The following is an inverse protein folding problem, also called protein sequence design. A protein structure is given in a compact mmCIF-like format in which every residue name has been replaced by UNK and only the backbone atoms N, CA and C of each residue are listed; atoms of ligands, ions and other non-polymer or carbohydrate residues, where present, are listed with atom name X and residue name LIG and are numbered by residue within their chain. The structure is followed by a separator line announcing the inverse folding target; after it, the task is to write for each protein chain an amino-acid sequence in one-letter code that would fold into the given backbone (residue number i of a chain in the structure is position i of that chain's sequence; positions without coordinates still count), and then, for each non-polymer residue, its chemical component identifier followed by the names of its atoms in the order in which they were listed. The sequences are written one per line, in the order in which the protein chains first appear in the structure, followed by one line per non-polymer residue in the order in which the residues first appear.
data_IF_601029049452
#
_entry.id   IF_601029049452
#
_cell.length_a   1.000
_cell.length_b   1.000
_cell.length_c   1.000
_cell.angle_alpha   90.00
_cell.angle_beta   90.00
_cell.angle_gamma   90.00
#
_symmetry.space_group_name_H-M   'P 1'
#
loop_
_entity.id
_entity.type
_entity.pdbx_description
1 polymer ?
#
# COMPACT_ATOMS: atom_id res chain seq x y z
N UNK A 1 23.15 0.67 29.43
CA UNK A 1 22.94 2.42 29.58
C UNK A 1 22.53 2.50 27.72
N UNK A 2 23.14 2.63 26.69
CA UNK A 2 23.19 3.08 24.90
C UNK A 2 21.70 2.22 24.55
N UNK A 3 21.40 1.01 24.87
CA UNK A 3 20.35 -0.07 24.34
C UNK A 3 19.22 0.78 24.97
N UNK A 4 18.92 1.04 26.04
CA UNK A 4 17.82 1.79 26.90
C UNK A 4 17.87 3.04 26.16
N UNK A 5 18.84 3.56 26.17
CA UNK A 5 18.76 5.23 25.81
C UNK A 5 17.93 4.82 23.61
N UNK A 6 18.74 4.73 23.45
CA UNK A 6 17.81 4.53 22.04
C UNK A 6 16.09 3.49 22.02
N UNK A 7 16.09 2.50 23.18
CA UNK A 7 14.97 2.80 23.62
C UNK A 7 14.01 3.20 23.59
N UNK A 8 14.46 4.21 24.40
CA UNK A 8 13.45 5.69 25.51
C UNK A 8 13.28 6.18 23.81
N UNK A 9 13.98 6.74 22.89
CA UNK A 9 14.63 7.73 21.85
C UNK A 9 13.07 7.07 20.78
N UNK A 10 12.74 5.33 20.12
CA UNK A 10 12.07 5.23 19.86
C UNK A 10 11.15 5.16 20.51
N UNK A 11 10.65 5.00 21.52
CA UNK A 11 9.36 5.15 22.05
C UNK A 11 8.93 6.40 21.75
N UNK A 12 9.85 7.43 22.55
CA UNK A 12 9.42 8.77 22.27
C UNK A 12 8.78 9.01 20.65
N UNK A 13 9.84 9.04 19.73
CA UNK A 13 9.14 8.94 18.55
C UNK A 13 7.94 8.30 18.11
N UNK A 14 7.56 6.84 18.27
CA UNK A 14 6.11 6.39 17.94
C UNK A 14 5.34 7.85 19.06
N UNK A 15 5.23 7.85 20.25
CA UNK A 15 4.20 8.28 20.83
C UNK A 15 4.26 9.85 20.11
N UNK A 16 5.08 10.62 19.90
CA UNK A 16 4.91 11.71 19.02
C UNK A 16 4.45 11.69 17.61
N UNK A 17 4.34 10.37 16.55
CA UNK A 17 4.02 10.31 15.98
C UNK A 17 2.62 9.78 15.71
N UNK A 18 2.06 8.88 17.06
CA UNK A 18 1.42 8.68 16.91
C UNK A 18 0.15 9.92 17.51
N UNK A 19 0.84 10.98 18.34
CA UNK A 19 -0.26 12.14 18.66
C UNK A 19 -0.03 13.19 17.58
N UNK A 20 0.46 13.15 16.71
CA UNK A 20 0.69 14.21 15.43
C UNK A 20 -0.38 13.26 14.45
N UNK A 21 -0.40 12.52 14.42
CA UNK A 21 -1.63 11.57 13.87
C UNK A 21 -2.52 11.98 13.79
N UNK A 22 -3.11 11.71 14.97
CA UNK A 22 -4.54 11.95 15.43
C UNK A 22 -5.20 13.65 15.52
N UNK A 23 -4.17 14.39 15.31
CA UNK A 23 -4.14 15.40 14.91
C UNK A 23 -4.91 16.05 13.31
N UNK A 24 -4.58 14.86 12.87
CA UNK A 24 -5.69 15.30 11.04
C UNK A 24 -6.52 13.82 11.16
N UNK A 25 -6.98 13.22 12.11
CA UNK A 25 -8.44 12.63 12.58
C UNK A 25 -9.89 13.45 12.85
N UNK A 26 -10.55 13.41 11.70
CA UNK A 26 -12.15 13.51 11.93
C UNK A 26 -12.99 13.56 12.55
N UNK A 27 -14.16 13.88 13.27
CA UNK A 27 -15.32 13.21 13.76
C UNK A 27 -15.99 12.00 13.66
N UNK A 28 -15.82 11.61 12.16
CA UNK A 28 -16.36 10.93 11.03
C UNK A 28 -15.45 9.60 11.63
N UNK A 29 -14.49 9.79 11.85
CA UNK A 29 -13.13 8.34 12.23
C UNK A 29 -12.42 8.25 10.88
N UNK A 30 -12.73 8.94 9.76
CA UNK A 30 -11.19 8.87 8.73
C UNK A 30 -10.19 10.24 9.01
N UNK A 31 -9.49 10.23 8.04
CA UNK A 31 -7.96 10.81 8.63
C UNK A 31 -8.05 11.79 7.02
N UNK A 32 -7.59 13.08 7.12
CA UNK A 32 -7.48 13.92 6.14
C UNK A 32 -5.71 14.45 6.41
N UNK A 33 -5.58 14.74 5.19
CA UNK A 33 -3.90 15.78 5.14
C UNK A 33 -4.35 16.98 5.53
N UNK A 34 -5.63 17.55 5.38
CA UNK A 34 -5.95 18.77 6.45
C UNK A 34 -6.54 18.97 7.14
N UNK A 35 -6.66 18.10 7.83
CA UNK A 35 -7.76 17.56 8.80
C UNK A 35 -8.80 17.55 9.02
N UNK A 36 -9.60 19.00 9.85
CA UNK A 36 -10.74 19.33 9.98
C UNK A 36 -11.36 20.32 8.60
N UNK A 37 -10.20 20.95 8.12
CA UNK A 37 -10.42 21.98 7.00
C UNK A 37 -11.12 21.61 5.73
N UNK A 38 -11.32 19.73 4.98
CA UNK A 38 -11.97 19.17 4.11
C UNK A 38 -13.31 19.20 4.52
N UNK A 39 -14.04 19.30 3.33
CA UNK A 39 -15.68 18.22 3.87
C UNK A 39 -15.59 16.84 4.08
N UNK A 40 -14.23 16.33 3.02
CA UNK A 40 -14.31 14.84 3.72
C UNK A 40 -13.01 14.45 3.87
N UNK A 41 -13.04 12.51 4.48
CA UNK A 41 -11.07 12.26 4.95
C UNK A 41 -10.64 11.67 3.67
N UNK A 42 -9.94 10.95 3.38
CA UNK A 42 -9.43 10.17 2.45
C UNK A 42 -9.02 8.76 2.80
N UNK A 43 -9.78 8.16 1.59
CA UNK A 43 -9.93 6.31 1.70
C UNK A 43 -8.28 5.78 2.30
N UNK A 44 -7.64 6.04 1.22
CA UNK A 44 -6.23 5.45 1.06
C UNK A 44 -5.51 6.27 2.80
N UNK A 45 -5.45 7.32 3.07
CA UNK A 45 -5.10 8.00 3.75
C UNK A 45 -5.41 6.91 5.15
N UNK A 46 -6.85 6.91 5.24
CA UNK A 46 -7.11 6.32 6.61
C UNK A 46 -6.96 4.81 6.72
N UNK A 47 -6.81 4.22 5.26
CA UNK A 47 -6.13 2.88 5.51
C UNK A 47 -4.89 2.93 5.97
N UNK A 48 -3.70 3.64 5.28
CA UNK A 48 -2.45 3.56 5.67
C UNK A 48 -2.32 4.03 7.02
N UNK A 49 -3.54 5.37 7.93
CA UNK A 49 -3.41 5.27 9.17
C UNK A 49 -3.75 3.87 10.15
N UNK A 50 -4.88 3.39 9.62
CA UNK A 50 -5.07 1.73 10.31
C UNK A 50 -3.84 0.86 10.35
N UNK A 51 -3.57 0.87 9.04
CA UNK A 51 -2.67 -0.33 8.89
C UNK A 51 -1.44 0.05 9.50
N UNK A 52 -0.49 1.15 9.72
CA UNK A 52 0.56 1.36 10.85
C UNK A 52 0.44 1.53 12.14
N UNK A 53 -0.65 2.05 12.34
CA UNK A 53 -1.62 1.86 14.00
C UNK A 53 -1.39 0.49 14.32
N UNK A 54 -2.01 -0.35 13.36
CA UNK A 54 -2.32 -1.55 13.54
C UNK A 54 -0.26 -2.73 14.06
N UNK A 55 0.24 -2.42 13.02
CA UNK A 55 1.47 -2.44 12.94
C UNK A 55 2.40 -1.98 14.30
N UNK A 56 2.16 -0.74 14.63
CA UNK A 56 2.56 -0.21 15.83
C UNK A 56 2.19 -0.52 17.25
N UNK A 57 0.39 -1.09 17.25
CA UNK A 57 0.69 -2.19 18.72
C UNK A 57 1.35 -3.07 19.06
N UNK A 58 2.42 -3.76 18.16
CA UNK A 58 3.51 -4.66 18.76
C UNK A 58 4.91 -3.80 19.99
N UNK A 59 4.69 -2.47 19.54
CA UNK A 59 5.99 -1.71 20.16
C UNK A 59 5.55 -0.40 20.76
N UNK A 60 4.10 -0.03 20.57
CA UNK A 60 3.58 1.06 21.95
C UNK A 60 2.05 1.14 22.06
N UNK A 61 1.78 1.58 23.19
CA UNK A 61 0.46 1.70 23.27
C UNK A 61 -0.62 2.37 22.31
N UNK A 62 -1.17 2.07 21.35
CA UNK A 62 -2.41 2.59 20.59
C UNK A 62 -3.92 2.22 21.34
N UNK A 63 -4.43 3.35 21.00
CA UNK A 63 -5.95 3.20 21.47
C UNK A 63 -6.62 2.40 20.28
N UNK A 64 -7.01 0.86 20.75
CA UNK A 64 -8.27 0.24 20.27
C UNK A 64 -9.05 0.90 19.14
N UNK A 65 -10.51 1.72 20.46
CA UNK A 65 -11.36 2.88 19.96
C UNK A 65 -10.71 3.81 18.79
N UNK A 66 -9.74 4.31 18.29
CA UNK A 66 -9.06 4.74 17.07
C UNK A 66 -8.89 4.07 16.36
N UNK A 67 -9.05 2.60 15.94
CA UNK A 67 -9.16 1.78 15.17
C UNK A 67 -10.29 1.39 14.73
N UNK A 68 -11.26 0.86 15.75
CA UNK A 68 -12.46 0.95 15.47
C UNK A 68 -12.97 2.04 15.05
N UNK A 69 -13.17 2.85 15.46
CA UNK A 69 -13.78 4.07 14.94
C UNK A 69 -13.58 4.40 13.21
N UNK A 70 -12.11 4.38 12.74
CA UNK A 70 -12.07 4.40 11.32
C UNK A 70 -12.26 2.91 10.61
N UNK A 71 -13.07 2.10 11.24
CA UNK A 71 -13.16 0.74 10.58
C UNK A 71 -15.01 1.10 10.62
N UNK A 72 -15.33 1.71 11.50
CA UNK A 72 -16.87 2.07 11.16
C UNK A 72 -17.02 3.07 10.16
N UNK A 73 -16.01 3.59 9.82
CA UNK A 73 -16.22 4.67 8.92
C UNK A 73 -15.96 3.68 7.36
N UNK A 74 -15.12 2.70 7.44
CA UNK A 74 -14.86 2.08 6.41
C UNK A 74 -16.82 1.23 6.18
N UNK A 75 -16.99 0.91 6.96
CA UNK A 75 -17.98 0.09 7.33
C UNK A 75 -19.03 0.55 6.44
N UNK A 76 -19.42 1.95 6.86
CA UNK A 76 -20.77 3.02 6.12
C UNK A 76 -20.33 3.16 4.56
N UNK A 77 -19.19 3.36 4.36
CA UNK A 77 -18.77 3.97 2.81
C UNK A 77 -18.62 3.01 2.15
N UNK A 78 -18.43 1.43 1.97
CA UNK A 78 -18.24 0.45 1.37
C UNK A 78 -19.45 0.30 0.60
N UNK A 79 -19.00 0.29 -0.84
CA UNK A 79 -20.58 0.05 -1.64
C UNK A 79 -21.37 -1.12 -1.91
N UNK A 80 -22.51 -1.31 -2.21
CA UNK A 80 -23.09 -2.91 -1.98
C UNK A 80 -21.97 -3.93 -2.98
N UNK A 81 -21.81 -3.50 -4.25
CA UNK A 81 -20.40 -4.20 -4.70
C UNK A 81 -19.38 -4.73 -4.01
N UNK A 82 -19.19 -4.22 -2.62
CA UNK A 82 -18.14 -5.01 -1.92
C UNK A 82 -16.71 -3.63 -1.94
N UNK A 83 -16.69 -3.00 -3.02
CA UNK A 83 -15.92 -2.33 -3.30
C UNK A 83 -15.69 -0.66 -2.35
N UNK A 84 -14.55 -0.30 -2.18
CA UNK A 84 -14.44 0.82 -1.66
C UNK A 84 -14.11 2.15 -2.60
N UNK A 85 -14.97 3.04 -2.68
CA UNK A 85 -14.89 3.97 -3.19
C UNK A 85 -13.76 5.19 -3.16
N UNK A 86 -13.79 5.76 -4.17
CA UNK A 86 -12.24 6.61 -3.95
C UNK A 86 -13.00 8.39 -3.10
N UNK A 87 -13.08 7.94 -2.43
CA UNK A 87 -12.76 9.53 -1.22
C UNK A 87 -11.54 10.25 -0.82
N UNK A 88 -12.07 11.54 -0.68
CA UNK A 88 -10.94 12.84 -0.57
C UNK A 88 -9.66 12.87 -1.60
N UNK A 89 -8.63 13.57 -0.90
CA UNK A 89 -7.48 13.73 -1.83
C UNK A 89 -6.79 12.85 -1.54
N UNK A 90 -5.98 12.07 -2.67
CA UNK A 90 -4.89 11.14 -2.87
C UNK A 90 -3.81 11.94 -2.07
N UNK A 91 -2.80 11.80 -1.55
CA UNK A 91 -1.69 12.39 -1.14
C UNK A 91 -0.81 12.53 -1.71
N UNK A 92 -0.37 11.42 -2.08
CA UNK A 92 0.70 10.72 -3.07
C UNK A 92 0.38 11.57 -4.61
N UNK A 93 1.51 12.42 -4.93
CA UNK A 93 1.25 13.13 -6.51
C UNK A 93 1.79 11.68 -7.61
N UNK A 94 3.24 11.27 -7.28
CA UNK A 94 3.26 10.16 -7.53
C UNK A 94 2.22 8.80 -8.57
N UNK A 95 1.01 8.99 -7.37
CA UNK A 95 -0.05 7.81 -7.68
C UNK A 95 -1.28 8.91 -8.51
N UNK A 96 -0.83 10.14 -8.72
CA UNK A 96 -1.75 10.74 -9.54
C UNK A 96 -2.05 10.16 -11.18
N UNK A 97 -2.60 9.74 -11.83
CA UNK A 97 -2.64 9.38 -13.12
C UNK A 97 -2.56 7.83 -13.67
N UNK A 98 -4.23 7.63 -13.40
CA UNK A 98 -4.74 6.07 -13.82
C UNK A 98 -4.71 5.70 -12.70
N UNK A 99 -2.97 5.15 -11.61
CA UNK A 99 -3.10 4.57 -10.72
C UNK A 99 -3.83 4.86 -9.31
N UNK A 100 -5.10 4.94 -9.47
CA UNK A 100 -5.76 5.48 -8.35
C UNK A 100 -7.25 5.15 -9.14
N UNK A 101 -7.71 3.72 -9.37
CA UNK A 101 -8.96 3.27 -9.95
C UNK A 101 -9.35 3.04 -8.52
N UNK A 102 -10.96 2.80 -8.24
CA UNK A 102 -11.73 2.23 -7.39
C UNK A 102 -11.37 0.90 -6.37
N UNK A 103 -10.78 -0.04 -7.80
CA UNK A 103 -9.83 -1.11 -7.72
C UNK A 103 -8.89 -1.37 -6.79
N UNK A 104 -7.96 -0.24 -6.86
CA UNK A 104 -6.26 -0.60 -6.07
C UNK A 104 -6.99 0.15 -5.09
N UNK A 105 -7.75 1.20 -4.39
CA UNK A 105 -8.18 1.39 -3.73
C UNK A 105 -8.58 0.14 -2.26
N UNK A 106 -9.95 -0.38 -3.32
CA UNK A 106 -10.10 -1.56 -2.83
C UNK A 106 -9.06 -2.20 -1.94
N UNK A 107 -8.69 -2.87 -3.35
CA UNK A 107 -7.05 -3.93 -2.71
C UNK A 107 -6.07 -3.60 -1.54
N UNK A 108 -5.85 -1.87 -1.67
CA UNK A 108 -5.22 -1.42 -0.70
C UNK A 108 -5.84 -1.09 0.60
N UNK A 109 -6.76 -0.73 0.92
CA UNK A 109 -7.93 -0.51 2.00
C UNK A 109 -8.07 -2.32 2.61
N UNK A 110 -8.12 -3.00 2.06
CA UNK A 110 -7.85 -4.71 2.24
C UNK A 110 -6.73 -5.39 2.76
N UNK A 111 -5.78 -4.90 1.93
CA UNK A 111 -4.52 -5.16 2.88
C UNK A 111 -4.18 -4.56 3.95
N UNK A 112 -4.82 -3.29 4.23
CA UNK A 112 -4.91 -2.59 5.72
C UNK A 112 -5.27 -3.54 6.87
N UNK A 113 -6.65 -3.65 6.16
CA UNK A 113 -7.72 -4.62 6.79
C UNK A 113 -6.86 -6.01 7.19
N UNK A 114 -6.30 -6.61 6.63
CA UNK A 114 -6.24 -7.97 6.64
C UNK A 114 -5.02 -7.84 8.08
N UNK A 115 -3.64 -6.80 7.41
CA UNK A 115 -2.93 -6.77 7.98
C UNK A 115 -2.96 -6.27 10.05
N UNK A 116 -4.44 -5.43 9.86
CA UNK A 116 -4.55 -5.20 11.34
C UNK A 116 -4.96 -6.73 11.61
N UNK A 117 -5.22 -7.31 11.34
CA UNK A 117 -5.82 -8.96 11.81
C UNK A 117 -7.25 -9.14 11.48
N UNK A 118 -7.44 -8.23 10.82
CA UNK A 118 -9.29 -8.83 10.22
C UNK A 118 -9.06 -10.13 9.56
N UNK A 119 -10.35 -10.76 9.59
CA UNK A 119 -10.50 -11.99 9.06
C UNK A 119 -10.77 -12.58 7.55
N UNK A 120 -10.37 -12.58 6.87
CA UNK A 120 -10.93 -13.12 5.46
C UNK A 120 -12.28 -13.08 5.50
N UNK A 121 -13.01 -14.06 6.27
CA UNK A 121 -14.43 -14.11 6.26
C UNK A 121 -15.20 -13.34 6.95
N UNK A 122 -14.79 -12.01 7.30
CA UNK A 122 -15.59 -10.52 7.94
C UNK A 122 -15.65 -10.34 6.94
N UNK A 123 -17.48 -10.08 7.01
CA UNK A 123 -18.36 -9.35 5.79
C UNK A 123 -17.86 -8.44 5.08
N UNK A 124 -16.78 -7.57 5.81
CA UNK A 124 -16.36 -6.39 5.28
C UNK A 124 -15.53 -7.05 4.03
N UNK A 125 -14.30 -7.38 5.14
CA UNK A 125 -12.84 -8.33 3.98
C UNK A 125 -13.77 -9.08 3.01
N UNK A 126 -14.68 -9.85 3.02
CA UNK A 126 -15.00 -11.28 2.37
C UNK A 126 -15.39 -10.29 0.73
N UNK A 127 -16.12 -9.32 1.10
CA UNK A 127 -16.81 -8.58 0.13
C UNK A 127 -15.62 -7.64 -0.69
N UNK A 128 -14.78 -7.33 -0.15
CA UNK A 128 -13.84 -6.69 -0.46
C UNK A 128 -13.39 -7.29 -1.51
N UNK A 129 -12.67 -8.96 -1.19
CA UNK A 129 -11.87 -9.96 -1.74
C UNK A 129 -12.66 -10.11 -2.95
N UNK A 130 -14.20 -10.34 -2.82
CA UNK A 130 -15.46 -10.63 -3.79
C UNK A 130 -15.06 -9.17 -5.34
N UNK A 131 -15.33 -8.46 -4.41
CA UNK A 131 -14.94 -6.79 -5.67
C UNK A 131 -13.89 -6.75 -6.10
N UNK A 132 -12.68 -7.27 -5.85
CA UNK A 132 -11.21 -7.57 -6.12
C UNK A 132 -11.47 -8.57 -7.10
N UNK A 133 -12.01 -9.69 -7.25
CA UNK A 133 -12.01 -10.96 -7.80
C UNK A 133 -12.98 -10.98 -8.94
N UNK A 134 -13.65 -10.52 -8.83
CA UNK A 134 -14.69 -10.10 -10.31
C UNK A 134 -14.39 -9.11 -10.83
N UNK A 135 -13.47 -8.46 -10.66
CA UNK A 135 -12.64 -7.40 -11.59
C UNK A 135 -11.28 -7.92 -12.38
N UNK A 136 -10.83 -8.79 -11.63
CA UNK A 136 -9.53 -9.35 -12.29
C UNK A 136 -8.83 -9.10 -13.72
N UNK A 137 -10.20 -9.23 -14.67
CA UNK A 137 -9.79 -9.57 -16.20
C UNK A 137 -9.61 -7.48 -16.39
N UNK A 138 -10.21 -6.96 -15.90
CA UNK A 138 -10.07 -5.29 -16.24
C UNK A 138 -8.53 -4.76 -15.29
N UNK A 139 -7.63 -5.66 -14.70
CA UNK A 139 -6.57 -4.89 -14.45
C UNK A 139 -5.73 -5.27 -15.79
N UNK A 140 -5.26 -3.60 -15.89
CA UNK A 140 -4.03 -3.51 -16.73
C UNK A 140 -2.68 -3.10 -16.41
N UNK A 141 -2.72 -2.37 -15.60
CA UNK A 141 -1.75 -2.03 -15.24
C UNK A 141 -0.61 -2.10 -14.01
N UNK A 142 0.53 -2.22 -13.77
CA UNK A 142 1.29 -2.67 -13.18
C UNK A 142 1.56 -2.23 -11.84
N UNK A 143 0.84 -1.27 -11.46
CA UNK A 143 0.75 -1.06 -10.12
C UNK A 143 -0.71 -1.89 -9.08
N UNK A 144 -1.85 -2.10 -9.81
CA UNK A 144 -2.85 -2.43 -9.37
C UNK A 144 -2.55 -3.87 -9.34
N UNK A 145 -2.00 -4.14 -10.56
CA UNK A 145 -1.69 -6.17 -10.62
C UNK A 145 -0.75 -6.21 -8.99
N UNK A 146 0.52 -5.42 -8.71
CA UNK A 146 0.90 -5.46 -7.82
C UNK A 146 0.12 -5.82 -6.46
N UNK A 147 -0.77 -4.83 -6.03
CA UNK A 147 -1.39 -4.70 -5.11
C UNK A 147 -2.46 -5.65 -5.43
N UNK A 148 -3.13 -5.94 -6.05
CA UNK A 148 -4.39 -6.59 -6.16
C UNK A 148 -3.44 -8.48 -6.07
N UNK A 149 -2.28 -8.55 -6.28
CA UNK A 149 -1.17 -9.96 -5.98
C UNK A 149 -1.00 -10.29 -5.14
N UNK A 150 -0.50 -8.71 -4.21
CA UNK A 150 -0.39 -8.44 -2.33
C UNK A 150 -1.84 -9.12 -1.82
N UNK A 151 -2.36 -8.41 -1.85
CA UNK A 151 -4.14 -8.53 -1.37
C UNK A 151 -4.26 -10.03 -1.21
N UNK A 152 -4.55 -10.96 -2.82
CA UNK A 152 -5.15 -11.83 -3.12
C UNK A 152 -3.77 -13.11 -1.85
N UNK A 153 -3.13 -12.77 -2.29
CA UNK A 153 -2.18 -13.55 -1.48
C UNK A 153 -1.88 -13.77 -0.13
N UNK A 154 -2.06 -12.58 0.75
CA UNK A 154 -2.09 -11.92 1.92
C UNK A 154 -3.63 -12.84 2.57
N UNK A 155 -4.53 -12.89 1.91
CA UNK A 155 -5.93 -13.15 1.98
C UNK A 155 -5.68 -14.53 2.04
N UNK A 156 -4.91 -15.50 1.29
CA UNK A 156 -4.61 -16.85 0.68
C UNK A 156 -5.97 -17.63 0.48
N UNK A 157 -6.10 -16.58 -1.00
CA UNK A 157 -7.45 -16.99 -1.67
C UNK A 157 -6.90 -17.25 -3.00
N UNK A 158 -7.89 -18.52 -3.61
CA UNK A 158 -8.08 -19.30 -4.46
C UNK A 158 -7.45 -19.04 -5.54
N UNK A 159 -7.65 -17.58 -6.19
CA UNK A 159 -6.81 -16.32 -7.13
C UNK A 159 -5.90 -16.09 -6.90
N UNK A 160 -5.07 -16.47 -6.05
CA UNK A 160 -4.00 -15.75 -6.14
C UNK A 160 -2.49 -16.28 -6.62
N UNK A 161 -2.68 -17.73 -6.89
CA UNK A 161 -1.80 -18.46 -8.04
C UNK A 161 -1.89 -17.13 -9.51
N UNK A 162 -2.80 -17.16 -10.14
CA UNK A 162 -3.21 -16.06 -11.08
C UNK A 162 -2.62 -14.61 -11.08
N UNK A 163 -2.99 -14.06 -9.88
CA UNK A 163 -2.23 -12.86 -9.64
C UNK A 163 -0.85 -12.98 -10.01
N UNK A 164 0.19 -14.13 -9.35
CA UNK A 164 1.32 -14.22 -9.07
C UNK A 164 1.50 -14.64 -10.75
N UNK A 165 1.03 -15.73 -11.22
CA UNK A 165 1.31 -15.57 -12.42
C UNK A 165 1.21 -14.27 -13.72
N UNK A 166 0.67 -13.24 -13.46
CA UNK A 166 0.07 -11.73 -13.87
C UNK A 166 1.53 -11.30 -13.43
N UNK A 167 1.40 -10.99 -12.29
CA UNK A 167 2.81 -9.79 -11.40
C UNK A 167 4.38 -10.73 -12.17
N UNK A 168 4.18 -11.98 -12.04
CA UNK A 168 5.76 -12.51 -13.03
C UNK A 168 5.80 -12.06 -14.07
N UNK A 169 4.82 -12.02 -15.32
CA UNK A 169 4.93 -11.86 -16.84
C UNK A 169 4.53 -10.38 -16.69
N UNK A 170 4.53 -9.61 -15.98
CA UNK A 170 4.94 -8.46 -16.08
C UNK A 170 6.29 -7.12 -15.40
N UNK A 171 7.04 -8.77 -15.22
CA UNK A 171 8.58 -8.25 -14.44
C UNK A 171 9.36 -7.44 -15.43
N UNK A 172 9.72 -6.58 -14.72
CA UNK A 172 11.40 -5.90 -15.93
C UNK A 172 12.59 -6.61 -15.07
N UNK A 173 13.49 -6.74 -16.11
CA UNK A 173 14.80 -7.40 -16.09
C UNK A 173 15.42 -5.79 -15.88
N UNK A 174 15.86 -5.56 -15.26
CA UNK A 174 17.35 -4.60 -15.34
C UNK A 174 18.77 -4.95 -16.09
N UNK A 175 19.48 -4.14 -17.04
CA UNK A 175 20.80 -4.42 -17.77
C UNK A 175 21.35 -5.58 -16.63
N UNK A 176 21.73 -5.35 -15.70
CA UNK A 176 22.22 -6.29 -14.23
C UNK A 176 21.72 -7.41 -13.59
N UNK A 177 20.52 -7.77 -14.81
CA UNK A 177 19.74 -9.29 -14.42
C UNK A 177 18.86 -9.09 -13.30
N UNK A 178 18.58 -8.01 -12.45
CA UNK A 178 17.72 -7.71 -11.53
C UNK A 178 16.22 -7.46 -11.44
N UNK A 179 15.46 -8.26 -11.04
CA UNK A 179 13.96 -7.43 -11.06
C UNK A 179 13.65 -6.52 -10.23
N UNK A 180 12.40 -5.61 -11.05
CA UNK A 180 11.65 -4.69 -10.59
C UNK A 180 10.49 -4.54 -11.34
N UNK A 181 9.46 -4.07 -10.76
CA UNK A 181 7.80 -3.24 -11.49
C UNK A 181 8.12 -1.60 -11.78
N UNK A 182 7.39 -1.46 -12.93
CA UNK A 182 7.39 -0.38 -13.04
C UNK A 182 6.34 -0.11 -13.89
N UNK A 183 5.69 1.22 -13.73
CA UNK A 183 4.69 1.77 -14.76
C UNK A 183 4.83 2.56 -15.52
N UNK A 184 6.27 2.79 -16.14
CA UNK A 184 6.33 3.07 -17.29
C UNK A 184 6.16 2.06 -18.32
N UNK A 185 6.21 0.95 -18.71
CA UNK A 185 5.55 -0.60 -19.21
C UNK A 185 4.20 -0.29 -19.43
N UNK A 186 3.47 0.53 -19.05
CA UNK A 186 1.93 0.86 -18.88
C UNK A 186 1.60 1.32 -19.74
N UNK A 187 1.01 0.76 -21.31
CA UNK A 187 0.59 1.15 -22.44
C UNK A 187 -0.26 3.14 -21.83
N UNK A 188 -0.65 2.78 -20.53
CA UNK A 188 -1.61 3.72 -19.86
C UNK A 188 -0.80 4.91 -19.78
N UNK A 189 -0.01 4.90 -19.80
CA UNK A 189 0.57 6.23 -19.08
C UNK A 189 1.36 6.97 -20.64
N UNK A 190 0.66 7.86 -20.79
CA UNK A 190 0.62 8.74 -22.45
C UNK A 190 2.32 9.49 -21.90
N UNK A 191 3.43 9.00 -22.68
CA UNK A 191 4.71 9.85 -22.34
C UNK A 191 4.50 11.45 -22.93
N UNK A 192 4.27 12.15 -22.85
CA UNK A 192 4.93 13.36 -22.39
C UNK A 192 6.00 13.39 -22.14
N UNK A 193 6.94 13.51 -23.50
CA UNK A 193 8.42 13.59 -23.17
C UNK A 193 9.34 13.95 -21.89
N UNK A 194 10.12 13.63 -20.74
CA UNK A 194 10.22 13.90 -19.79
C UNK A 194 11.46 15.50 -20.22
N UNK A 195 10.47 16.23 -20.17
CA UNK A 195 11.48 17.76 -20.35
C UNK A 195 12.77 17.79 -19.13
N UNK A 196 12.91 17.19 -18.14
CA UNK A 196 13.42 17.70 -17.04
C UNK A 196 14.38 16.31 -16.70
N UNK A 197 15.75 16.29 -16.66
CA UNK A 197 16.43 15.25 -16.56
C UNK A 197 16.63 14.38 -15.52
N UNK A 198 15.76 15.40 -14.12
CA UNK A 198 15.39 14.25 -13.25
C UNK A 198 14.28 13.06 -13.51
N UNK A 199 13.55 13.40 -14.29
CA UNK A 199 12.54 12.39 -14.77
C UNK A 199 12.82 11.19 -15.14
N UNK A 200 14.15 10.79 -15.40
CA UNK A 200 14.76 9.61 -15.69
C UNK A 200 15.06 8.82 -14.68
N UNK A 201 15.04 9.29 -13.42
CA UNK A 201 15.44 8.97 -11.88
C UNK A 201 13.92 8.84 -11.35
N UNK A 202 13.82 7.25 -11.33
CA UNK A 202 13.12 6.34 -10.69
C UNK A 202 11.78 7.16 -9.77
N UNK A 203 10.67 6.78 -10.21
CA UNK A 203 9.06 6.98 -9.72
C UNK A 203 8.84 6.14 -7.65
N UNK A 204 8.45 6.79 -7.02
CA UNK A 204 8.54 6.12 -6.19
C UNK A 204 7.07 5.22 -5.62
N UNK A 205 6.61 5.17 -6.93
CA UNK A 205 5.43 4.03 -7.55
C UNK A 205 6.78 2.63 -7.76
N UNK A 206 7.68 2.77 -8.47
CA UNK A 206 7.91 1.67 -9.04
C UNK A 206 8.77 0.91 -7.97
N UNK A 207 9.25 1.70 -6.42
CA UNK A 207 9.42 0.95 -5.62
C UNK A 207 8.40 0.75 -4.77
N UNK A 208 7.70 1.13 -4.23
CA UNK A 208 6.05 0.24 -4.04
C UNK A 208 5.69 -0.71 -4.31
N UNK A 209 5.56 -0.79 -5.87
CA UNK A 209 5.10 -2.13 -6.73
C UNK A 209 6.16 -3.30 -6.57
N UNK A 210 7.43 -2.76 -6.23
CA UNK A 210 8.13 -3.66 -5.88
C UNK A 210 8.36 -3.87 -4.36
N UNK A 211 8.33 -3.30 -4.14
CA UNK A 211 7.69 -4.10 -2.29
C UNK A 211 6.62 -5.10 -2.42
N UNK A 212 5.21 -4.32 -2.64
CA UNK A 212 4.45 -5.35 -2.74
C UNK A 212 4.78 -6.73 -3.58
N UNK A 213 5.25 -6.64 -4.46
CA UNK A 213 6.07 -7.81 -5.45
C UNK A 213 6.99 -9.12 -4.05
N UNK A 214 7.75 -8.01 -3.84
CA UNK A 214 9.05 -8.65 -3.06
C UNK A 214 7.48 -9.01 -1.58
N UNK A 215 6.77 -9.11 -1.01
CA UNK A 215 6.29 -9.23 -0.10
C UNK A 215 5.12 -10.47 -0.49
N UNK A 216 4.12 -10.69 -1.34
CA UNK A 216 3.92 -11.62 -2.56
C UNK A 216 4.69 -12.94 -2.38
N UNK A 217 6.01 -12.37 -3.35
CA UNK A 217 7.33 -13.57 -3.29
C UNK A 217 7.30 -14.47 -2.43
N UNK A 218 7.97 -13.82 -0.97
CA UNK A 218 8.06 -14.14 0.16
C UNK A 218 6.82 -15.23 0.72
N UNK A 219 5.85 -14.60 0.73
CA UNK A 219 4.58 -15.10 1.10
C UNK A 219 4.32 -15.94 0.56
N UNK A 220 4.49 -16.26 -0.73
CA UNK A 220 3.98 -17.70 -1.57
C UNK A 220 4.98 -18.79 -1.94
N UNK A 221 6.39 -18.36 -0.98
CA UNK A 221 7.59 -19.17 -1.07
C UNK A 221 8.15 -19.49 -2.70
N UNK A 222 8.11 -18.26 -3.49
CA UNK A 222 8.79 -18.53 -4.55
C UNK A 222 10.31 -18.20 -4.85
N UNK A 223 10.90 -18.93 -5.88
CA UNK A 223 12.26 -19.32 -6.37
C UNK A 223 13.23 -18.13 -5.21
N UNK A 224 13.93 -18.55 -4.65
CA UNK A 224 14.43 -17.58 -3.35
C UNK A 224 16.01 -17.14 -4.69
N UNK A 225 16.43 -17.34 -5.69
CA UNK A 225 16.89 -16.66 -7.02
C UNK A 225 16.30 -15.44 -6.91
N UNK A 226 15.03 -15.58 -7.21
CA UNK A 226 14.55 -14.36 -7.95
C UNK A 226 13.94 -13.28 -6.66
N UNK A 227 13.85 -13.54 -5.36
CA UNK A 227 13.76 -12.84 -4.10
C UNK A 227 14.97 -12.18 -3.68
N UNK A 228 16.03 -12.68 -4.59
CA UNK A 228 17.08 -12.12 -4.17
C UNK A 228 17.81 -11.30 -5.27
N UNK A 229 17.34 -11.47 -6.31
CA UNK A 229 17.18 -10.60 -7.32
C UNK A 229 16.40 -8.99 -7.30
N UNK A 230 15.12 -9.36 -6.39
CA UNK A 230 14.22 -8.34 -6.33
C UNK A 230 14.99 -7.07 -4.93
N UNK A 231 15.04 -8.08 -3.99
CA UNK A 231 15.88 -7.53 -2.70
C UNK A 231 17.03 -6.73 -3.37
N UNK A 232 17.83 -6.96 -3.50
CA UNK A 232 18.87 -6.52 -4.30
C UNK A 232 18.75 -4.86 -5.25
N UNK A 233 17.67 -5.22 -6.38
CA UNK A 233 17.26 -4.30 -6.94
C UNK A 233 16.76 -2.89 -5.72
N UNK A 234 15.32 -3.55 -4.78
CA UNK A 234 15.20 -2.38 -4.01
C UNK A 234 16.60 -1.68 -3.12
N UNK A 235 17.53 -2.48 -2.43
CA UNK A 235 18.57 -1.87 -1.74
C UNK A 235 19.45 -0.95 -2.59
N UNK A 236 19.29 -1.14 -4.00
CA UNK A 236 20.01 -0.09 -4.81
C UNK A 236 19.45 1.43 -4.73
N UNK A 237 17.44 0.92 -4.59
CA UNK A 237 17.16 2.78 -4.78
C UNK A 237 17.22 3.24 -3.38
N UNK A 238 17.93 2.73 -2.50
CA UNK A 238 18.03 4.06 -1.21
C UNK A 238 18.65 4.90 -1.43
N UNK A 239 18.34 5.54 -1.05
CA UNK A 239 19.77 7.05 -0.47
C UNK A 239 20.44 6.77 0.52
N UNK A 240 21.88 7.96 0.59
CA UNK A 240 22.25 7.53 1.65
C UNK A 240 22.13 7.66 3.15
N UNK A 241 20.77 8.25 3.31
CA UNK A 241 20.47 8.08 4.70
C UNK A 241 19.32 6.76 4.89
N UNK A 242 19.32 5.95 4.09
CA UNK A 242 18.89 4.74 4.14
C UNK A 242 17.40 4.80 3.82
N UNK A 243 16.97 5.87 3.49
CA UNK A 243 15.52 5.53 2.96
C UNK A 243 15.26 5.97 1.38
N UNK A 244 13.64 5.90 1.00
CA UNK A 244 13.76 6.03 -0.29
C UNK A 244 13.21 7.55 -0.57
N UNK A 245 12.74 7.91 -2.13
CA UNK A 245 12.49 8.96 -2.63
C UNK A 245 10.70 9.34 -2.12
N UNK A 246 9.82 8.44 -1.79
CA UNK A 246 8.41 8.81 -1.01
C UNK A 246 8.67 8.25 0.40
N UNK A 247 7.51 8.17 1.03
CA UNK A 247 7.01 7.82 2.39
C UNK A 247 6.07 6.58 2.24
N UNK A 248 5.53 6.17 0.99
CA UNK A 248 4.77 5.02 0.16
C UNK A 248 5.88 4.26 -0.32
#
# INVERSE_FOLDING_TARGET
VSKLFKYFHYEDLFHTGYQRELTYKRRSGSYSIFGKSDSEGSMMLTAFVVRSFARARKYVFVDEDEIKHSIQWFRRKQKPSGCFPKYGKVFDKSLQGGLNSELTITAYVTIALLEAGFNKKTRMVSKALSCVTDNLTHIQDSYTTSLVTYTLVLADHPKSGLMISRLKNKAVSSEDGLIFWSARNDKLVATEEPTDYFAEKLRPADVEMTGYALMSYLKRNEQPKDIMKIVKWLSKQRNYYGGFSSTQ
#
